data_IF_663247869802
#
_entry.id   IF_663247869802
#
_cell.length_a   1.000
_cell.length_b   1.000
_cell.length_c   1.000
_cell.angle_alpha   90.00
_cell.angle_beta   90.00
_cell.angle_gamma   90.00
#
_symmetry.space_group_name_H-M   'P 1'
#
loop_
_entity.id
_entity.type
_entity.pdbx_description
1 polymer ?
#
# COMPACT_ATOMS: atom_id res chain seq x y z
N UNK A 1 16.29 14.86 -19.99
CA UNK A 1 17.33 14.06 -21.10
C UNK A 1 17.10 13.35 -21.17
N UNK A 2 16.79 12.83 -22.15
CA UNK A 2 16.63 11.59 -22.84
C UNK A 2 18.00 10.70 -23.47
N UNK A 3 18.36 9.54 -22.41
CA UNK A 3 19.07 8.74 -23.51
C UNK A 3 18.51 7.80 -24.13
N UNK A 4 19.09 8.31 -25.27
CA UNK A 4 18.70 7.15 -26.44
C UNK A 4 19.86 5.94 -26.56
N UNK A 5 19.48 4.82 -26.49
CA UNK A 5 20.26 3.28 -26.34
C UNK A 5 20.35 3.32 -28.25
N UNK A 6 21.51 3.31 -28.68
CA UNK A 6 21.91 2.49 -29.98
C UNK A 6 21.54 0.97 -30.34
N UNK A 7 20.68 0.76 -30.53
CA UNK A 7 21.14 -0.12 -31.37
C UNK A 7 22.50 -0.92 -32.10
N UNK A 8 23.34 -1.83 -31.67
CA UNK A 8 24.20 -2.48 -32.60
C UNK A 8 24.20 -4.15 -32.37
N UNK A 9 23.54 -4.58 -33.17
CA UNK A 9 23.91 -6.19 -33.93
C UNK A 9 24.59 -7.23 -33.17
N UNK A 10 24.56 -8.76 -34.49
CA UNK A 10 24.03 -9.76 -34.14
C UNK A 10 24.34 -10.46 -33.46
N UNK A 11 23.88 -11.44 -32.95
CA UNK A 11 25.39 -13.07 -32.73
C UNK A 11 25.07 -13.53 -33.99
N UNK A 12 26.33 -14.56 -33.72
CA UNK A 12 26.61 -15.56 -34.55
C UNK A 12 25.62 -16.92 -34.23
N UNK A 13 25.33 -17.72 -35.43
CA UNK A 13 25.12 -19.01 -35.12
C UNK A 13 25.84 -19.97 -35.20
N UNK A 14 25.05 -20.79 -34.57
CA UNK A 14 26.24 -22.21 -34.00
C UNK A 14 25.10 -23.17 -33.75
N UNK A 15 25.10 -23.74 -35.16
CA UNK A 15 24.50 -25.10 -35.33
C UNK A 15 25.13 -26.71 -34.68
N UNK A 16 25.04 -27.26 -33.51
CA UNK A 16 25.64 -28.61 -32.97
C UNK A 16 24.21 -29.38 -33.16
N UNK A 17 24.66 -30.90 -33.76
CA UNK A 17 23.80 -32.01 -34.02
C UNK A 17 22.92 -32.68 -32.58
N UNK A 18 21.45 -32.91 -32.92
CA UNK A 18 20.96 -33.57 -31.80
C UNK A 18 21.39 -34.90 -31.66
N UNK A 19 21.85 -35.71 -30.45
CA UNK A 19 21.71 -37.12 -30.12
C UNK A 19 20.51 -37.52 -29.86
N UNK A 20 19.91 -37.93 -30.28
CA UNK A 20 18.75 -39.81 -29.91
C UNK A 20 19.67 -40.52 -29.10
N UNK A 21 19.00 -40.14 -27.85
CA UNK A 21 18.65 -40.94 -26.55
C UNK A 21 17.71 -41.57 -26.37
N UNK A 22 17.68 -43.19 -26.78
CA UNK A 22 16.92 -43.84 -26.42
C UNK A 22 16.11 -43.96 -24.95
N UNK A 23 14.88 -44.15 -25.00
CA UNK A 23 13.94 -43.96 -23.61
C UNK A 23 14.31 -45.53 -23.38
N UNK A 24 14.05 -45.89 -22.26
CA UNK A 24 14.03 -47.17 -21.89
C UNK A 24 12.61 -47.33 -20.86
N UNK A 25 11.73 -48.13 -21.49
CA UNK A 25 10.21 -48.12 -20.56
C UNK A 25 10.65 -48.72 -19.46
N UNK A 26 10.03 -48.30 -18.20
CA UNK A 26 10.18 -49.00 -17.10
C UNK A 26 8.35 -49.48 -16.53
N UNK A 27 8.32 -50.66 -16.50
CA UNK A 27 7.05 -51.46 -16.08
C UNK A 27 6.61 -51.13 -15.26
N UNK A 28 5.11 -51.01 -15.03
CA UNK A 28 4.32 -50.52 -13.91
C UNK A 28 3.74 -51.76 -13.44
N UNK A 29 3.79 -52.53 -12.30
CA UNK A 29 2.84 -53.20 -11.51
C UNK A 29 1.45 -53.32 -11.26
N UNK A 30 0.86 -54.03 -11.71
CA UNK A 30 -0.31 -53.88 -11.65
C UNK A 30 -1.20 -54.26 -10.07
N UNK A 31 -2.30 -52.98 -9.92
CA UNK A 31 -2.63 -53.18 -8.29
C UNK A 31 -3.40 -54.70 -7.85
N UNK A 32 -3.09 -55.48 -6.75
CA UNK A 32 -3.85 -56.84 -5.77
C UNK A 32 -4.74 -56.10 -5.30
N UNK A 33 -6.32 -56.59 -5.42
CA UNK A 33 -7.25 -57.12 -4.73
C UNK A 33 -7.33 -57.04 -3.36
N UNK A 34 -7.86 -56.14 -3.05
CA UNK A 34 -8.54 -56.49 -1.32
C UNK A 34 -8.86 -57.34 -0.83
N UNK A 35 -8.68 -58.27 0.01
CA UNK A 35 -9.41 -58.91 1.14
C UNK A 35 -10.22 -58.14 1.82
N UNK A 36 -11.80 -58.90 1.78
CA UNK A 36 -12.36 -57.99 2.68
C UNK A 36 -12.31 -59.02 3.98
N UNK A 37 -11.97 -58.68 5.31
CA UNK A 37 -12.53 -59.17 6.68
C UNK A 37 -13.17 -58.81 7.37
N UNK A 38 -14.49 -59.09 7.47
CA UNK A 38 -15.28 -58.75 8.14
C UNK A 38 -14.95 -58.61 9.69
N UNK A 39 -14.82 -58.14 10.48
CA UNK A 39 -14.77 -57.74 12.42
C UNK A 39 -16.21 -57.52 12.74
N UNK A 40 -16.78 -57.58 13.74
CA UNK A 40 -17.95 -57.47 14.14
C UNK A 40 -18.07 -56.22 15.57
N UNK A 41 -19.26 -55.12 15.23
CA UNK A 41 -19.52 -54.41 15.49
C UNK A 41 -19.41 -54.75 16.91
N UNK A 42 -18.50 -53.97 18.06
CA UNK A 42 -18.65 -53.36 19.60
C UNK A 42 -19.30 -52.04 19.45
N UNK A 43 -20.38 -51.69 20.06
CA UNK A 43 -20.62 -50.97 20.54
C UNK A 43 -19.75 -50.26 21.44
N UNK A 44 -19.14 -48.65 21.33
CA UNK A 44 -18.26 -48.23 22.50
C UNK A 44 -18.95 -46.67 22.42
N UNK A 45 -20.60 -46.55 23.20
CA UNK A 45 -20.65 -44.92 23.44
C UNK A 45 -19.45 -44.05 23.53
N UNK A 46 -19.35 -43.46 22.58
CA UNK A 46 -18.13 -41.71 22.69
C UNK A 46 -19.17 -40.98 23.03
N UNK A 47 -18.46 -40.21 24.29
CA UNK A 47 -18.82 -38.90 24.98
C UNK A 47 -18.65 -38.41 23.55
N UNK A 48 -19.34 -37.37 23.33
CA UNK A 48 -18.79 -36.28 22.83
C UNK A 48 -17.79 -34.96 23.63
N UNK A 49 -16.96 -34.50 23.13
CA UNK A 49 -16.06 -33.46 23.85
C UNK A 49 -16.87 -32.30 23.70
N UNK A 50 -17.89 -31.48 24.92
CA UNK A 50 -18.00 -30.18 24.58
C UNK A 50 -17.23 -29.34 24.13
N UNK A 51 -18.50 -28.55 22.52
CA UNK A 51 -17.69 -27.86 21.79
C UNK A 51 -17.36 -26.67 22.49
N UNK A 52 -15.89 -26.05 23.15
CA UNK A 52 -16.05 -24.62 23.62
C UNK A 52 -15.90 -23.83 22.78
N UNK A 53 -17.40 -22.86 22.72
CA UNK A 53 -17.44 -21.80 22.20
C UNK A 53 -16.48 -20.56 22.60
N UNK A 54 -15.34 -20.46 21.78
CA UNK A 54 -14.34 -19.12 21.87
C UNK A 54 -15.28 -18.18 22.65
N UNK A 55 -14.64 -18.13 23.74
CA UNK A 55 -15.13 -16.45 24.02
C UNK A 55 -14.40 -15.59 23.02
N UNK A 56 -15.57 -14.14 23.14
CA UNK A 56 -15.86 -13.21 22.39
C UNK A 56 -14.67 -12.61 22.32
N UNK A 57 -13.64 -11.90 21.35
CA UNK A 57 -12.76 -11.33 21.56
C UNK A 57 -13.08 -9.78 22.16
N UNK A 58 -11.67 -9.20 22.78
CA UNK A 58 -11.87 -8.21 24.02
C UNK A 58 -12.30 -7.25 23.16
N UNK A 59 -13.25 -6.64 23.47
CA UNK A 59 -14.13 -5.24 22.92
C UNK A 59 -12.73 -3.90 22.59
N UNK A 60 -12.24 -3.70 21.34
CA UNK A 60 -11.66 -2.36 21.05
C UNK A 60 -11.93 -1.38 21.74
N UNK A 61 -10.70 -1.05 22.59
CA UNK A 61 -10.80 -0.35 23.21
C UNK A 61 -11.36 1.32 22.96
N UNK A 62 -11.81 2.60 23.65
CA UNK A 62 -12.58 3.40 23.04
C UNK A 62 -12.34 4.30 22.21
N UNK A 63 -12.92 4.50 20.84
CA UNK A 63 -11.80 5.41 19.80
C UNK A 63 -11.68 6.46 20.13
N UNK A 64 -11.03 7.00 19.92
CA UNK A 64 -10.32 8.69 20.08
C UNK A 64 -11.24 9.37 18.96
N UNK A 65 -10.82 9.94 19.47
CA UNK A 65 -12.21 11.64 18.62
C UNK A 65 -12.08 11.56 17.12
N UNK A 66 -13.68 10.87 16.55
CA UNK A 66 -13.63 10.27 14.96
C UNK A 66 -13.34 11.74 14.04
N UNK A 67 -12.73 11.43 13.25
CA UNK A 67 -12.79 12.84 12.16
C UNK A 67 -13.86 12.95 11.65
N UNK A 68 -14.10 13.61 10.91
CA UNK A 68 -15.91 13.66 10.25
C UNK A 68 -15.93 12.86 9.60
N UNK A 69 -16.92 11.74 9.44
CA UNK A 69 -16.71 10.58 8.13
C UNK A 69 -16.99 11.10 6.71
N UNK A 70 -16.66 11.06 5.67
CA UNK A 70 -16.56 11.17 4.53
C UNK A 70 -15.83 12.72 4.00
N UNK A 71 -15.27 12.77 5.00
CA UNK A 71 -14.66 14.21 4.58
C UNK A 71 -12.94 13.59 3.44
N UNK A 72 -13.14 14.81 2.39
CA UNK A 72 -11.66 14.99 1.80
C UNK A 72 -10.47 14.85 2.17
N UNK A 73 -9.60 14.41 1.58
CA UNK A 73 -7.79 14.29 1.66
C UNK A 73 -7.26 15.58 2.37
N UNK A 74 -7.57 16.97 1.79
CA UNK A 74 -7.37 18.27 1.90
C UNK A 74 -7.93 18.77 3.35
N UNK A 75 -9.72 18.04 3.86
CA UNK A 75 -9.68 18.81 5.13
C UNK A 75 -9.03 17.72 5.84
N UNK A 76 -8.96 16.10 6.28
CA UNK A 76 -8.53 15.77 6.56
C UNK A 76 -7.36 16.01 7.17
N UNK A 77 -6.21 16.97 5.95
CA UNK A 77 -5.05 17.38 6.59
C UNK A 77 -4.90 18.62 7.00
N UNK A 78 -5.81 19.46 6.67
CA UNK A 78 -6.16 21.08 6.85
C UNK A 78 -6.37 21.28 8.83
N UNK A 79 -7.39 20.07 8.73
CA UNK A 79 -7.63 19.90 10.56
C UNK A 79 -6.88 19.38 11.23
N UNK A 80 -5.74 18.50 10.98
CA UNK A 80 -4.61 18.05 11.62
C UNK A 80 -3.77 19.41 11.66
N UNK A 81 -3.04 20.08 10.52
CA UNK A 81 -2.72 21.41 10.35
C UNK A 81 -3.19 22.34 11.34
N UNK A 82 -4.57 23.08 11.08
CA UNK A 82 -4.88 23.73 12.51
C UNK A 82 -4.97 23.88 13.74
N UNK A 83 -4.50 22.21 14.25
CA UNK A 83 -3.98 21.80 15.48
C UNK A 83 -2.78 21.97 15.95
N UNK A 84 -1.96 22.31 14.95
CA UNK A 84 -0.51 22.04 15.40
C UNK A 84 0.02 20.88 15.02
N UNK A 85 -0.63 20.19 14.68
CA UNK A 85 -0.24 18.76 14.78
C UNK A 85 0.32 17.95 13.29
N UNK A 86 1.21 17.00 13.25
CA UNK A 86 1.30 16.67 12.00
C UNK A 86 0.54 15.13 11.82
N UNK A 87 0.25 14.87 10.44
CA UNK A 87 -0.68 13.72 9.80
C UNK A 87 0.02 12.23 9.58
N UNK A 88 -0.42 11.69 10.51
CA UNK A 88 0.10 9.78 10.91
C UNK A 88 -0.65 9.29 9.35
N UNK A 89 0.09 8.74 8.17
CA UNK A 89 -0.34 8.30 7.09
C UNK A 89 0.33 7.23 6.20
N UNK A 90 0.10 5.70 7.59
CA UNK A 90 0.25 4.85 7.27
C UNK A 90 0.08 4.36 5.66
N UNK A 91 1.06 3.48 5.39
CA UNK A 91 0.39 2.53 3.93
C UNK A 91 0.62 1.13 3.78
N UNK A 92 -0.28 0.55 3.85
CA UNK A 92 -0.14 -0.85 3.82
C UNK A 92 -0.63 -1.32 2.02
N UNK A 93 0.22 -3.18 2.07
CA UNK A 93 -0.41 -3.35 0.64
C UNK A 93 -1.76 -3.89 0.39
N UNK A 94 -2.40 -4.10 -0.29
CA UNK A 94 -3.99 -4.33 -0.35
C UNK A 94 -3.50 -5.88 -0.83
N UNK A 95 -4.58 -7.21 0.23
CA UNK A 95 -3.80 -8.55 -0.13
C UNK A 95 -3.15 -8.84 0.52
N UNK A 96 -1.86 -8.28 1.19
CA UNK A 96 -0.93 -9.19 2.03
C UNK A 96 -0.88 -9.13 3.69
N UNK A 97 -1.49 -10.28 3.47
CA UNK A 97 -1.56 -11.90 3.20
C UNK A 97 -2.36 -11.92 2.66
N UNK A 98 -3.65 -11.21 2.86
CA UNK A 98 -4.89 -11.17 2.04
C UNK A 98 -6.12 -10.28 1.94
N UNK A 99 -7.02 -10.36 1.66
CA UNK A 99 -8.20 -8.91 1.61
C UNK A 99 -9.03 -9.00 2.89
N UNK A 100 -9.05 -9.94 3.66
CA UNK A 100 -9.75 -9.74 4.73
C UNK A 100 -9.09 -9.43 5.96
N UNK A 101 -7.95 -9.67 5.93
CA UNK A 101 -6.99 -9.37 6.64
C UNK A 101 -6.47 -7.86 6.49
N UNK A 102 -6.48 -7.37 5.35
CA UNK A 102 -6.25 -5.71 4.82
C UNK A 102 -7.41 -5.34 5.23
N UNK A 103 -8.68 -5.49 5.22
CA UNK A 103 -10.21 -5.27 5.80
C UNK A 103 -9.66 -4.69 7.23
N UNK A 104 -9.50 -5.44 8.04
CA UNK A 104 -8.74 -5.61 9.57
C UNK A 104 -7.73 -4.72 9.73
N UNK A 105 -6.95 -4.49 9.01
CA UNK A 105 -5.78 -3.51 9.24
C UNK A 105 -6.30 -2.40 9.00
N UNK A 106 -6.88 -2.02 7.56
CA UNK A 106 -7.66 -0.40 7.65
C UNK A 106 -8.11 -0.44 9.07
N UNK A 107 -9.20 -0.97 9.21
CA UNK A 107 -10.31 -0.76 10.53
C UNK A 107 -9.39 -0.60 11.91
N UNK A 108 -8.08 -1.26 12.21
CA UNK A 108 -7.01 -1.39 12.94
C UNK A 108 -6.63 0.20 12.92
N UNK A 109 -5.92 0.68 11.77
CA UNK A 109 -4.76 1.93 11.60
C UNK A 109 -6.41 3.22 11.77
N UNK A 110 -7.25 2.75 11.23
CA UNK A 110 -8.34 4.23 11.32
C UNK A 110 -9.04 4.28 13.00
N UNK A 111 -9.05 3.21 13.70
CA UNK A 111 -8.85 3.05 15.33
C UNK A 111 -7.98 3.91 16.20
N UNK A 112 -6.42 4.16 15.26
CA UNK A 112 -5.20 4.33 16.13
C UNK A 112 -5.11 5.60 15.69
N UNK A 113 -5.93 5.86 15.01
CA UNK A 113 -6.28 7.55 14.44
C UNK A 113 -4.87 7.97 13.15
N UNK A 114 -5.22 7.08 12.44
CA UNK A 114 -4.96 7.18 11.17
C UNK A 114 -5.47 8.50 10.61
N UNK A 115 -4.69 9.42 9.72
CA UNK A 115 -5.72 11.07 9.43
C UNK A 115 -5.68 10.71 7.87
N UNK A 116 -5.35 9.95 7.10
CA UNK A 116 -5.27 8.97 5.89
C UNK A 116 -4.55 7.96 6.19
N UNK A 117 -5.54 6.95 5.28
CA UNK A 117 -4.58 5.45 5.08
C UNK A 117 -3.87 5.64 3.62
N UNK A 118 -3.08 4.92 3.10
CA UNK A 118 -2.69 4.84 1.71
C UNK A 118 -2.58 3.06 1.74
N UNK A 119 -3.61 2.98 0.81
CA UNK A 119 -3.85 1.52 0.27
C UNK A 119 -3.06 1.51 -1.02
N UNK A 120 -2.05 0.61 -1.18
CA UNK A 120 -1.34 0.55 -2.13
C UNK A 120 -1.75 -0.82 -3.30
N UNK A 121 -2.41 -0.44 -4.56
CA UNK A 121 -2.74 -1.82 -5.48
C UNK A 121 -1.73 -2.67 -5.78
N UNK A 122 -1.51 -3.82 -5.96
CA UNK A 122 -0.77 -4.71 -5.70
C UNK A 122 -0.29 -4.88 -7.26
N UNK A 123 0.77 -4.42 -7.90
CA UNK A 123 1.45 -5.03 -9.30
C UNK A 123 2.44 -5.76 -9.31
N UNK A 124 2.50 -5.73 -10.45
CA UNK A 124 3.54 -6.81 -11.39
C UNK A 124 5.14 -6.78 -11.35
N UNK A 125 4.73 -5.25 -11.53
CA UNK A 125 5.87 -4.45 -12.13
C UNK A 125 6.34 -3.29 -11.43
N UNK A 126 6.73 -3.54 -9.83
CA UNK A 126 6.35 -1.96 -9.13
C UNK A 126 7.82 -0.79 -9.47
N UNK A 127 8.09 -0.06 -9.69
CA UNK A 127 9.52 0.24 -10.58
C UNK A 127 9.69 0.94 -9.41
N UNK A 128 8.67 2.10 -8.47
CA UNK A 128 9.43 3.23 -7.28
C UNK A 128 9.50 2.24 -6.52
N UNK A 129 9.47 0.91 -6.03
CA UNK A 129 8.94 0.11 -4.51
C UNK A 129 10.21 -0.72 -5.04
N UNK A 130 10.78 -0.72 -3.25
CA UNK A 130 11.95 -1.55 -3.04
C UNK A 130 11.66 -2.63 -2.55
N UNK A 131 12.70 -3.68 -2.02
CA UNK A 131 12.17 -5.27 -1.76
C UNK A 131 10.97 -5.42 -0.94
N UNK A 132 11.08 -4.95 -0.20
CA UNK A 132 9.73 -5.02 0.77
C UNK A 132 8.31 -4.80 -0.18
N UNK A 133 8.38 -3.73 -0.11
CA UNK A 133 6.99 -3.63 -0.77
C UNK A 133 6.61 -4.29 -2.32
N UNK A 134 7.48 -4.57 -3.16
CA UNK A 134 7.80 -5.84 -4.18
C UNK A 134 7.15 -7.29 -4.30
N UNK A 135 7.94 -7.66 -3.01
CA UNK A 135 7.75 -8.85 -1.87
C UNK A 135 6.48 -8.56 -1.54
N UNK A 136 5.74 -7.88 -0.94
CA UNK A 136 4.23 -7.41 -0.63
C UNK A 136 3.59 -8.09 -1.44
N UNK A 137 3.85 -7.13 -2.72
CA UNK A 137 2.79 -7.43 -3.83
C UNK A 137 2.85 -8.29 -4.48
N UNK A 138 4.24 -8.97 -4.99
CA UNK A 138 4.23 -10.69 -5.15
C UNK A 138 3.21 -11.64 -4.13
N UNK A 139 3.17 -11.73 -3.30
CA UNK A 139 2.62 -12.21 -1.89
C UNK A 139 0.53 -12.02 -1.97
N UNK A 140 0.34 -10.59 -2.28
CA UNK A 140 -1.09 -10.09 -2.80
C UNK A 140 -1.17 -10.71 -3.89
N UNK A 141 -0.71 -10.52 -5.48
CA UNK A 141 -1.08 -11.37 -6.52
C UNK A 141 -0.96 -12.82 -6.40
N UNK A 142 -0.26 -13.74 -6.16
CA UNK A 142 -0.22 -14.78 -5.49
C UNK A 142 -1.18 -14.96 -4.83
N UNK A 143 -1.80 -14.53 -4.11
CA UNK A 143 -2.93 -14.63 -3.16
C UNK A 143 -4.52 -14.28 -3.97
N UNK A 144 -4.36 -13.98 -5.28
CA UNK A 144 -5.51 -13.37 -6.25
C UNK A 144 -6.11 -12.19 -5.95
N UNK A 145 -5.31 -11.37 -5.15
CA UNK A 145 -5.61 -10.17 -4.81
C UNK A 145 -5.39 -9.26 -6.72
N UNK A 146 -6.95 -8.88 -6.90
CA UNK A 146 -6.91 -8.12 -8.35
C UNK A 146 -7.64 -6.76 -7.81
N UNK A 147 -7.30 -5.64 -8.82
CA UNK A 147 -7.78 -4.17 -8.64
C UNK A 147 -9.88 -4.34 -8.35
N UNK A 148 -10.39 -5.38 -8.90
CA UNK A 148 -11.78 -5.34 -9.45
C UNK A 148 -12.02 -5.82 -7.06
N UNK A 149 -11.17 -7.16 -7.01
CA UNK A 149 -11.76 -7.38 -5.87
C UNK A 149 -10.92 -6.70 -4.59
N UNK A 150 -10.20 -5.58 -4.90
CA UNK A 150 -9.92 -4.26 -3.91
C UNK A 150 -10.82 -3.55 -4.05
N UNK A 151 -11.22 -3.13 -4.80
CA UNK A 151 -12.50 -1.95 -4.81
C UNK A 151 -13.49 -2.62 -4.01
N UNK A 152 -13.54 -3.84 -4.53
CA UNK A 152 -15.28 -4.16 -3.76
C UNK A 152 -15.00 -4.47 -2.34
N UNK A 153 -13.53 -4.75 -1.60
CA UNK A 153 -13.27 -4.89 -0.42
C UNK A 153 -13.55 -3.39 0.27
N UNK A 154 -12.63 -2.19 -0.67
CA UNK A 154 -12.81 -1.07 0.29
C UNK A 154 -14.52 -0.37 0.08
N UNK A 155 -15.51 -0.72 -0.96
CA UNK A 155 -16.72 -0.49 -1.29
C UNK A 155 -17.23 -0.93 0.35
N UNK A 156 -17.08 -2.06 0.78
CA UNK A 156 -17.68 -2.52 2.48
C UNK A 156 -17.09 -1.55 3.49
N UNK A 157 -15.70 -1.56 3.45
CA UNK A 157 -14.80 -1.05 4.54
C UNK A 157 -15.21 0.47 4.64
N UNK A 158 -14.83 1.31 3.85
CA UNK A 158 -14.63 2.53 3.53
C UNK A 158 -15.98 3.10 4.46
N UNK A 159 -17.15 3.19 4.30
CA UNK A 159 -18.22 3.45 5.17
C UNK A 159 -17.88 3.44 6.46
N UNK A 160 -17.18 2.30 6.74
CA UNK A 160 -16.76 1.89 8.22
C UNK A 160 -15.86 3.18 9.25
N UNK A 161 -14.68 3.72 8.24
CA UNK A 161 -13.88 4.41 8.43
C UNK A 161 -14.20 6.20 8.57
N UNK A 162 -13.26 6.91 9.31
CA UNK A 162 -13.22 7.97 9.79
C UNK A 162 -12.01 9.00 8.79
N UNK A 163 -11.29 7.96 8.68
CA UNK A 163 -10.09 8.73 7.93
C UNK A 163 -10.72 8.64 6.18
N UNK A 164 -9.67 9.37 5.63
CA UNK A 164 -9.67 9.00 4.46
C UNK A 164 -8.81 7.95 3.52
N UNK A 165 -9.22 7.33 2.65
CA UNK A 165 -8.59 6.15 2.17
C UNK A 165 -7.95 7.11 0.46
N UNK A 166 -7.12 6.80 0.24
CA UNK A 166 -6.17 7.14 -0.35
C UNK A 166 -5.54 5.68 -1.27
N UNK A 167 -5.99 5.39 -2.73
CA UNK A 167 -5.32 4.57 -3.44
C UNK A 167 -3.65 4.78 -4.17
N UNK A 168 -2.82 4.43 -3.50
CA UNK A 168 -1.50 4.20 -4.15
C UNK A 168 -1.54 3.14 -5.39
N UNK A 169 -1.33 3.87 -7.01
CA UNK A 169 -1.62 2.79 -7.99
C UNK A 169 -0.57 3.19 -8.82
N UNK A 170 0.28 2.02 -9.98
CA UNK A 170 1.02 2.33 -11.01
C UNK A 170 0.13 2.76 -12.67
N UNK A 171 0.77 3.29 -13.05
CA UNK A 171 0.05 4.27 -14.11
C UNK A 171 -0.96 2.97 -14.78
N UNK A 172 0.10 1.85 -15.11
CA UNK A 172 0.12 1.03 -16.52
C UNK A 172 -1.84 0.20 -16.22
N UNK A 173 -1.71 -0.15 -14.91
CA UNK A 173 -2.84 -0.66 -14.33
C UNK A 173 -3.65 -0.18 -14.84
N UNK A 174 -4.21 1.13 -14.53
CA UNK A 174 -5.27 2.48 -14.56
C UNK A 174 -5.21 2.71 -16.26
N UNK A 175 -4.59 2.70 -16.85
CA UNK A 175 -4.88 2.47 -18.60
C UNK A 175 -5.26 1.24 -18.78
N UNK A 176 -4.84 0.53 -18.49
CA UNK A 176 -5.54 -0.91 -18.74
C UNK A 176 -7.08 -0.86 -18.76
N UNK A 177 -7.53 -0.42 -17.40
CA UNK A 177 -8.97 -0.48 -17.39
C UNK A 177 -9.53 0.86 -18.12
N UNK A 178 -8.96 1.90 -18.39
CA UNK A 178 -9.16 3.27 -18.77
C UNK A 178 -9.48 4.05 -17.76
N UNK A 179 -9.00 5.25 -17.87
CA UNK A 179 -8.49 6.56 -16.63
C UNK A 179 -10.14 6.82 -16.30
N UNK A 180 -11.12 7.07 -16.82
CA UNK A 180 -11.76 7.26 -16.68
C UNK A 180 -13.06 6.69 -15.78
N UNK A 181 -13.19 5.10 -16.20
CA UNK A 181 -13.73 3.88 -15.53
C UNK A 181 -12.96 3.97 -14.45
N UNK A 182 -11.64 3.78 -14.16
CA UNK A 182 -11.20 3.47 -12.74
C UNK A 182 -11.11 4.65 -12.29
N UNK A 183 -11.14 5.53 -11.99
CA UNK A 183 -11.78 6.72 -11.07
C UNK A 183 -13.32 6.97 -10.70
N UNK A 184 -14.01 6.46 -11.62
CA UNK A 184 -15.54 6.40 -11.00
C UNK A 184 -15.49 4.69 -10.16
N UNK A 185 -14.98 3.67 -10.85
CA UNK A 185 -15.07 2.76 -10.03
C UNK A 185 -14.16 2.47 -8.10
N UNK A 186 -13.21 3.58 -8.52
CA UNK A 186 -12.41 4.23 -7.07
C UNK A 186 -13.00 5.24 -6.47
N UNK A 187 -13.94 6.02 -7.26
CA UNK A 187 -15.14 6.78 -6.46
C UNK A 187 -15.98 6.15 -5.81
N UNK A 188 -16.65 5.15 -6.36
CA UNK A 188 -17.75 4.04 -5.52
C UNK A 188 -17.21 3.42 -4.94
N UNK A 189 -16.12 2.73 -4.68
CA UNK A 189 -15.28 2.27 -3.25
C UNK A 189 -15.21 3.16 -2.23
N UNK A 190 -15.46 4.47 -2.51
CA UNK A 190 -15.73 5.17 -1.37
C UNK A 190 -14.17 6.05 -1.39
N UNK A 191 -13.19 5.97 -2.28
CA UNK A 191 -11.83 6.30 -2.19
C UNK A 191 -12.31 7.84 -2.42
N UNK A 192 -11.05 8.26 -1.54
CA UNK A 192 -10.83 10.30 -1.63
C UNK A 192 -9.73 10.67 -2.26
N UNK A 193 -8.30 10.06 -2.70
CA UNK A 193 -7.60 10.28 -3.70
C UNK A 193 -6.60 9.43 -3.96
N UNK A 194 -5.94 9.79 -5.26
CA UNK A 194 -5.04 9.10 -6.20
C UNK A 194 -3.78 9.04 -5.83
N UNK A 195 -2.54 8.27 -5.72
CA UNK A 195 -1.23 8.50 -5.96
C UNK A 195 -0.34 7.35 -6.84
N UNK A 196 -0.19 8.28 -8.11
CA UNK A 196 0.26 7.60 -9.33
C UNK A 196 2.06 7.52 -9.52
N UNK A 197 2.57 6.92 -8.68
CA UNK A 197 4.56 7.04 -8.81
C UNK A 197 4.72 7.65 -9.87
N UNK A 198 4.38 6.91 -11.17
CA UNK A 198 5.07 6.86 -12.16
C UNK A 198 4.29 7.41 -13.38
N UNK A 199 3.33 7.95 -12.97
CA UNK A 199 2.46 8.88 -13.71
C UNK A 199 3.24 9.95 -14.97
N UNK A 200 2.78 9.73 -15.98
CA UNK A 200 3.94 10.51 -17.20
C UNK A 200 3.44 12.04 -17.29
N UNK A 201 4.33 12.85 -17.39
CA UNK A 201 3.67 14.54 -17.32
C UNK A 201 2.66 14.90 -18.27
N UNK A 202 3.18 14.61 -19.35
CA UNK A 202 2.02 14.43 -20.35
C UNK A 202 0.72 13.87 -20.07
N UNK A 203 0.35 12.92 -19.28
CA UNK A 203 -1.04 12.31 -19.13
C UNK A 203 -1.58 13.13 -17.59
N UNK A 204 -0.90 13.74 -17.00
CA UNK A 204 -0.98 14.24 -15.85
C UNK A 204 -2.06 15.08 -15.49
N UNK A 205 -2.12 16.08 -17.36
CA UNK A 205 -3.35 16.82 -17.12
C UNK A 205 -4.88 16.17 -17.46
N UNK A 206 -4.69 15.21 -18.57
CA UNK A 206 -5.76 14.28 -18.54
C UNK A 206 -6.24 13.79 -17.48
N UNK A 207 -5.76 13.02 -16.45
CA UNK A 207 -5.79 12.06 -15.74
C UNK A 207 -6.47 13.03 -14.29
N UNK A 208 -6.28 14.42 -14.04
CA UNK A 208 -6.62 15.22 -13.20
C UNK A 208 -8.06 15.22 -13.63
N UNK A 209 -8.29 15.78 -15.02
CA UNK A 209 -9.72 15.68 -15.30
C UNK A 209 -10.70 15.01 -15.17
N UNK A 210 -10.08 13.86 -15.03
CA UNK A 210 -10.64 12.47 -14.29
C UNK A 210 -10.97 12.29 -13.61
N UNK A 211 -10.10 12.59 -12.68
CA UNK A 211 -10.02 12.81 -11.13
C UNK A 211 -11.15 13.73 -10.74
N UNK A 212 -11.12 14.93 -10.93
CA UNK A 212 -11.83 15.99 -10.57
C UNK A 212 -13.30 15.81 -10.75
N UNK A 213 -13.53 14.63 -12.15
CA UNK A 213 -14.81 14.80 -12.56
C UNK A 213 -15.83 13.63 -11.56
N UNK A 214 -15.04 13.09 -10.82
CA UNK A 214 -15.49 11.79 -9.66
C UNK A 214 -14.79 12.47 -8.41
N UNK A 215 -14.64 13.81 -8.25
CA UNK A 215 -14.30 13.92 -6.96
C UNK A 215 -12.68 13.37 -6.13
N UNK A 216 -12.44 13.14 -6.81
CA UNK A 216 -11.16 12.20 -6.40
C UNK A 216 -9.66 13.10 -6.29
N UNK A 217 -8.74 13.71 -5.54
CA UNK A 217 -7.57 14.21 -4.81
C UNK A 217 -6.43 13.63 -5.33
N UNK A 218 -5.75 14.09 -6.96
CA UNK A 218 -4.98 13.82 -7.27
C UNK A 218 -3.89 14.34 -6.16
N UNK A 219 -3.00 13.26 -6.16
CA UNK A 219 -1.87 13.68 -5.17
C UNK A 219 -0.54 13.17 -5.99
N UNK A 220 0.29 14.42 -5.80
CA UNK A 220 1.47 14.40 -7.14
C UNK A 220 2.67 14.15 -6.14
N UNK A 221 3.96 14.18 -6.66
CA UNK A 221 4.96 13.49 -5.58
C UNK A 221 6.21 14.46 -6.47
N UNK A 222 7.03 14.75 -5.69
CA UNK A 222 8.05 15.79 -5.32
C UNK A 222 9.70 15.29 -4.59
N UNK A 223 10.47 15.05 -5.66
CA UNK A 223 11.44 14.43 -5.15
C UNK A 223 12.05 15.24 -5.36
N UNK A 224 13.77 15.11 -4.21
CA UNK A 224 15.48 15.61 -4.64
C UNK A 224 15.95 16.03 -5.71
N UNK A 225 15.05 15.03 -6.96
CA UNK A 225 15.80 15.52 -8.26
C UNK A 225 15.35 16.01 -9.25
N UNK A 226 13.53 16.80 -8.51
CA UNK A 226 12.71 17.60 -9.07
C UNK A 226 13.21 18.62 -9.42
N UNK A 227 13.73 19.15 -10.72
CA UNK A 227 13.96 20.41 -10.67
C UNK A 227 12.55 21.78 -10.31
N UNK A 228 13.28 23.06 -10.01
CA UNK A 228 12.56 23.72 -9.14
C UNK A 228 11.13 24.50 -9.77
N UNK A 229 11.41 25.02 -11.26
CA UNK A 229 10.27 25.44 -12.19
C UNK A 229 9.31 23.88 -11.87
N UNK A 230 9.67 23.05 -12.12
CA UNK A 230 8.54 21.48 -12.20
C UNK A 230 7.92 21.25 -11.21
N UNK A 231 8.75 21.75 -9.68
CA UNK A 231 8.47 21.66 -8.32
C UNK A 231 7.51 22.54 -8.41
N UNK A 232 7.30 23.72 -8.64
CA UNK A 232 6.13 24.50 -8.55
C UNK A 232 4.87 24.23 -9.39
N UNK A 233 4.85 24.00 -10.54
CA UNK A 233 4.19 23.68 -11.31
C UNK A 233 3.06 21.65 -10.33
N UNK A 234 4.03 20.92 -10.21
CA UNK A 234 3.56 20.13 -9.29
C UNK A 234 2.76 20.36 -8.10
N UNK A 235 3.43 20.91 -6.80
CA UNK A 235 2.83 21.58 -5.74
C UNK A 235 1.41 22.41 -6.04
N UNK A 236 1.53 22.82 -7.52
CA UNK A 236 0.23 23.78 -7.21
C UNK A 236 -0.92 23.01 -8.08
N UNK A 237 -0.34 22.10 -8.72
CA UNK A 237 -1.85 21.01 -9.44
C UNK A 237 -1.78 19.94 -8.40
N UNK A 238 -1.35 19.26 -7.28
CA UNK A 238 -1.76 18.49 -6.42
C UNK A 238 -2.63 19.25 -5.39
N UNK A 239 -4.06 18.08 -5.34
CA UNK A 239 -4.66 17.78 -4.66
C UNK A 239 -4.60 17.36 -3.12
N UNK A 240 -5.58 17.08 -2.30
CA UNK A 240 -5.01 16.84 -0.83
C UNK A 240 -4.29 17.39 0.19
N UNK A 241 -2.62 16.86 -0.52
CA UNK A 241 -1.28 17.26 0.10
C UNK A 241 -0.26 17.27 -1.50
N UNK A 242 0.81 17.95 -0.96
CA UNK A 242 2.26 17.20 -2.11
C UNK A 242 2.59 16.14 -1.64
N UNK A 243 3.19 15.37 -1.80
CA UNK A 243 4.26 14.08 -1.59
C UNK A 243 5.58 14.69 -1.84
N UNK A 244 6.08 14.59 -0.44
CA UNK A 244 7.33 15.20 -0.37
C UNK A 244 8.30 13.73 -0.38
N UNK A 245 8.90 12.84 -1.79
CA UNK A 245 10.05 11.73 -1.34
C UNK A 245 10.75 12.29 -0.69
N UNK A 246 11.30 11.39 0.53
CA UNK A 246 12.70 12.46 1.00
C UNK A 246 13.78 11.37 0.62
N UNK A 247 14.21 10.83 -0.81
CA UNK A 247 15.21 10.21 -0.82
C UNK A 247 15.42 10.17 -2.71
N UNK A 248 16.51 10.11 -3.04
CA UNK A 248 16.15 9.46 -4.56
C UNK A 248 16.67 8.19 -5.14
N UNK A 249 16.07 7.94 -5.57
CA UNK A 249 15.01 6.13 -5.84
C UNK A 249 14.39 5.01 -5.21
N UNK A 250 14.03 4.05 -4.81
CA UNK A 250 12.58 3.18 -4.58
C UNK A 250 12.55 2.99 -3.05
N UNK A 251 11.67 2.58 -2.63
CA UNK A 251 10.95 2.88 -1.33
C UNK A 251 12.11 1.86 -0.14
N UNK A 252 12.17 1.96 0.88
CA UNK A 252 12.71 1.32 2.00
C UNK A 252 13.23 2.14 2.99
N UNK A 253 13.44 1.13 4.50
CA UNK A 253 13.86 1.64 5.29
C UNK A 253 14.82 1.87 5.46
N UNK A 254 15.61 2.99 6.11
CA UNK A 254 16.91 3.72 6.23
C UNK A 254 17.67 3.94 7.60
N UNK A 255 18.33 4.26 7.80
CA UNK A 255 19.24 4.40 9.20
C UNK A 255 19.06 5.71 9.49
N UNK A 256 18.92 6.78 8.37
CA UNK A 256 18.70 8.30 8.93
C UNK A 256 17.86 9.05 8.01
N UNK A 257 17.29 9.99 7.94
CA UNK A 257 16.82 11.05 7.14
C UNK A 257 17.62 11.97 6.10
N UNK A 258 17.60 12.19 5.17
CA UNK A 258 18.39 12.96 4.52
C UNK A 258 18.34 14.35 4.86
N UNK A 259 19.54 15.10 5.54
CA UNK A 259 18.99 16.54 5.75
C UNK A 259 18.60 17.67 4.88
N UNK A 260 18.76 17.60 3.69
CA UNK A 260 18.21 17.93 1.98
C UNK A 260 16.88 18.38 2.30
N UNK A 261 15.76 16.61 3.15
CA UNK A 261 14.36 17.22 2.84
C UNK A 261 14.10 18.83 3.91
N UNK A 262 14.45 18.41 5.00
CA UNK A 262 14.63 20.00 5.20
C UNK A 262 14.48 21.26 4.84
N UNK A 263 15.05 21.36 3.78
CA UNK A 263 15.17 23.18 2.97
C UNK A 263 14.57 22.51 1.51
N UNK A 264 14.37 21.14 1.05
CA UNK A 264 12.98 21.09 0.28
C UNK A 264 11.76 21.35 1.01
N UNK A 265 11.38 20.98 2.13
CA UNK A 265 10.38 21.40 2.57
C UNK A 265 10.19 23.32 2.78
N UNK A 266 11.02 23.53 2.45
CA UNK A 266 11.35 25.29 3.13
C UNK A 266 10.63 25.76 1.75
N UNK A 267 11.56 25.07 0.67
CA UNK A 267 11.69 25.88 -0.48
C UNK A 267 9.77 25.14 -1.38
N UNK A 268 9.30 24.14 -0.97
CA UNK A 268 7.63 23.80 -1.18
C UNK A 268 6.87 24.45 -0.21
N UNK A 269 7.49 25.39 0.56
CA UNK A 269 6.67 25.86 1.38
C UNK A 269 7.04 27.50 1.29
N UNK A 270 7.62 28.16 0.64
CA UNK A 270 8.10 29.17 -0.24
C UNK A 270 6.94 29.80 -1.41
N UNK A 271 6.70 28.62 -1.90
CA UNK A 271 5.98 28.28 -3.30
C UNK A 271 3.95 28.25 -3.20
N UNK A 272 3.87 27.40 -1.93
CA UNK A 272 2.33 27.53 -1.77
C UNK A 272 2.27 27.47 -0.48
N UNK A 273 1.51 27.86 0.08
CA UNK A 273 1.38 28.29 1.98
C UNK A 273 0.13 27.18 2.19
N UNK A 274 -1.25 27.56 1.48
CA UNK A 274 -2.35 26.49 1.86
C UNK A 274 -2.19 25.52 1.48
N UNK A 275 -1.22 24.15 1.14
CA UNK A 275 -1.21 23.43 0.92
C UNK A 275 -0.52 22.33 1.29
N UNK A 276 -0.92 21.51 2.45
CA UNK A 276 0.05 20.54 3.69
C UNK A 276 0.98 19.56 2.36
N UNK A 277 2.14 19.36 3.41
CA UNK A 277 2.71 18.52 2.83
C UNK A 277 3.51 17.49 3.33
N UNK A 278 3.22 15.71 2.75
CA UNK A 278 3.75 14.86 3.72
C UNK A 278 4.81 14.28 3.08
N UNK A 279 5.68 13.68 3.94
CA UNK A 279 7.04 13.67 3.49
C UNK A 279 7.06 12.04 3.53
N UNK A 280 7.38 11.40 2.65
CA UNK A 280 7.46 9.62 2.91
C UNK A 280 8.59 9.51 2.27
N UNK A 281 8.48 7.43 2.13
CA UNK A 281 10.04 7.12 2.08
C UNK A 281 11.39 6.94 2.96
N UNK A 282 11.70 6.13 3.09
CA UNK A 282 12.60 5.67 3.93
C UNK A 282 12.72 6.08 5.61
N UNK A 283 11.04 6.29 6.01
CA UNK A 283 10.71 6.37 7.31
C UNK A 283 10.45 5.24 7.87
N UNK A 284 10.73 5.00 9.15
CA UNK A 284 10.59 3.38 9.73
C UNK A 284 10.87 3.69 11.40
N UNK A 285 11.05 5.12 12.00
CA UNK A 285 11.46 4.74 13.69
C UNK A 285 10.53 6.35 14.03
N UNK A 286 10.43 6.22 15.45
CA UNK A 286 9.95 7.10 16.14
C UNK A 286 10.90 8.71 16.13
N UNK A 287 11.71 8.29 16.23
CA UNK A 287 12.90 9.27 16.09
C UNK A 287 13.10 10.11 14.31
N UNK A 288 12.78 8.89 13.21
CA UNK A 288 12.60 9.74 11.68
C UNK A 288 11.54 10.58 12.05
N UNK A 289 9.89 9.82 12.54
CA UNK A 289 8.81 10.81 12.53
C UNK A 289 8.86 11.94 13.01
N UNK A 290 9.54 11.89 14.88
CA UNK A 290 9.82 13.41 15.20
C UNK A 290 10.47 14.26 14.29
N UNK A 291 11.79 13.50 13.74
CA UNK A 291 12.41 14.81 12.95
C UNK A 291 11.55 15.55 12.14
N UNK A 292 11.09 14.66 11.16
CA UNK A 292 10.40 14.98 9.83
C UNK A 292 9.27 16.40 10.64
N UNK A 293 8.81 15.94 11.51
CA UNK A 293 7.58 16.85 12.58
C UNK A 293 8.41 18.29 12.96
N UNK A 294 9.51 17.91 13.25
CA UNK A 294 10.10 19.26 14.00
C UNK A 294 10.62 19.74 12.26
N UNK A 295 10.77 19.12 11.19
CA UNK A 295 11.36 19.87 10.28
C UNK A 295 9.82 20.95 9.37
N UNK A 296 8.77 20.93 10.33
CA UNK A 296 7.67 21.25 9.80
C UNK A 296 6.63 20.76 8.64
N UNK A 297 6.91 19.67 8.39
CA UNK A 297 6.26 18.80 7.50
C UNK A 297 4.58 18.38 7.97
N UNK A 298 3.70 18.64 7.15
CA UNK A 298 2.41 18.38 7.51
C UNK A 298 1.81 17.08 8.03
N UNK A 299 2.61 15.82 7.37
CA UNK A 299 2.49 14.70 7.46
C UNK A 299 3.07 13.73 7.25
N UNK A 300 3.86 12.76 8.08
CA UNK A 300 4.30 11.65 7.74
C UNK A 300 3.99 10.36 6.93
N UNK A 301 4.34 9.74 6.22
CA UNK A 301 4.09 8.56 5.13
C UNK A 301 5.09 7.23 5.82
N UNK A 302 4.41 6.47 6.23
CA UNK A 302 5.35 5.13 6.71
C UNK A 302 4.93 4.02 5.75
N UNK A 303 5.82 3.54 4.73
CA UNK A 303 5.07 2.31 3.85
C UNK A 303 5.91 1.36 4.68
N UNK A 304 6.82 0.69 4.00
CA UNK A 304 7.69 -0.72 3.94
C UNK A 304 7.89 -1.17 5.06
N UNK A 305 8.00 0.11 6.39
CA UNK A 305 8.22 -0.14 7.79
C UNK A 305 7.07 -1.17 8.89
N UNK A 306 5.68 -0.46 7.83
CA UNK A 306 4.32 -0.90 8.26
C UNK A 306 3.84 -2.33 7.21
N UNK A 307 3.72 -2.30 5.80
CA UNK A 307 4.16 -3.80 5.49
C UNK A 307 4.52 -4.88 5.97
N UNK A 308 6.02 -5.06 6.51
CA UNK A 308 6.88 -5.49 7.32
C UNK A 308 5.65 -6.49 8.51
N UNK A 309 5.27 -5.80 9.27
CA UNK A 309 4.44 -6.31 10.34
C UNK A 309 3.19 -6.99 9.71
N UNK A 310 2.76 -6.89 8.39
CA UNK A 310 1.98 -7.99 7.84
C UNK A 310 2.49 -9.13 7.37
N UNK A 311 3.22 -8.85 6.49
CA UNK A 311 4.08 -10.08 5.92
C UNK A 311 5.28 -10.59 5.73
N UNK A 312 5.70 -10.65 7.60
CA UNK A 312 6.51 -11.62 7.82
C UNK A 312 6.28 -12.35 9.24
N UNK A 313 4.79 -11.82 9.50
CA UNK A 313 4.13 -12.49 10.44
C UNK A 313 3.82 -13.82 9.91
N UNK A 314 3.56 -14.92 11.13
CA UNK A 314 3.20 -16.33 10.48
C UNK A 314 1.83 -16.85 10.72
N UNK A 315 0.88 -15.64 11.40
CA UNK A 315 -0.41 -16.06 11.20
C UNK A 315 -0.78 -14.03 10.81
N UNK A 316 -2.01 -13.97 10.01
CA UNK A 316 -2.96 -12.87 10.07
C UNK A 316 -3.12 -12.16 11.34
N UNK A 317 -3.27 -13.25 12.35
CA UNK A 317 -3.70 -12.01 13.59
C UNK A 317 -2.24 -11.87 14.72
N UNK A 318 -1.11 -12.51 14.17
CA UNK A 318 0.52 -11.75 14.53
C UNK A 318 0.40 -10.80 13.80
N UNK A 319 0.46 -10.61 12.13
CA UNK A 319 0.58 -9.24 11.39
C UNK A 319 -0.33 -8.20 12.09
N UNK A 320 -1.69 -8.34 12.45
CA UNK A 320 -2.44 -7.65 12.99
C UNK A 320 -1.91 -7.11 14.27
N UNK A 321 -1.46 -7.75 15.14
CA UNK A 321 -0.94 -7.53 16.37
C UNK A 321 0.57 -6.73 16.17
N UNK A 322 1.37 -7.24 15.78
CA UNK A 322 2.49 -6.62 15.05
C UNK A 322 2.09 -5.07 14.47
N UNK A 323 1.19 -4.78 13.92
CA UNK A 323 0.64 -3.36 13.34
C UNK A 323 0.44 -2.52 14.42
N UNK A 324 -0.59 -3.12 15.57
CA UNK A 324 -1.09 -2.34 15.87
C UNK A 324 0.08 -1.91 16.74
N UNK A 325 0.95 -2.11 17.52
CA UNK A 325 1.81 -1.98 18.28
C UNK A 325 2.62 -1.25 17.42
N UNK A 326 3.08 -1.67 16.16
CA UNK A 326 4.15 -0.60 15.98
C UNK A 326 3.45 0.75 15.38
N UNK A 327 2.54 0.86 14.63
CA UNK A 327 1.80 1.87 14.46
C UNK A 327 1.27 3.02 15.97
N UNK A 328 0.77 2.20 17.11
CA UNK A 328 0.77 3.10 18.16
C UNK A 328 1.98 3.77 18.48
N UNK A 329 3.25 3.11 18.18
CA UNK A 329 4.74 3.98 18.69
C UNK A 329 5.00 5.01 17.86
N UNK A 330 4.71 4.86 16.47
CA UNK A 330 4.92 5.81 15.65
C UNK A 330 4.11 7.21 15.96
N UNK A 331 2.67 6.73 16.07
CA UNK A 331 1.58 7.81 16.13
C UNK A 331 2.02 8.27 17.32
N UNK A 332 2.66 7.72 18.35
CA UNK A 332 2.82 8.83 20.37
C UNK A 332 3.70 8.85 20.29
N UNK A 333 4.66 8.82 18.88
CA UNK A 333 5.92 9.88 18.16
C UNK A 333 5.66 11.31 17.82
N UNK A 334 4.13 11.35 17.00
CA UNK A 334 3.99 12.73 16.51
C UNK A 334 3.23 13.86 17.39
N UNK A 335 3.53 15.12 17.71
CA UNK A 335 3.25 16.00 18.37
C UNK A 335 2.24 16.18 18.33
#
# INVERSE_FOLDING_TARGET
MCFALKASSPAPSLSHPMRRGTVAAVAVPAPGRPVVRAIAAAAVMSLEPAVTVPAPAPALAARPAAGKRGQSVAEAMSGVRANGKTAFIPYITAGDPDLATTAEALRLLDSLGANVIELGLPCSNPSADGPVIQASAARALAAGATTDAVLSMLKEVTPELSCPVVIFSYFNPIVRRGTGSFAAAAKEAGVKGIIIPDLPYDEMHAFRKEAIKNKLELILLTTPATPSERMKEITRASEGFVYLVSVVGVTGARATINPCVKNLLQEIRQQVTDKAVAVGFGISTSEHVNQIAEWGADGVIIGSAMVKQLGEANSPREGLKRLDVYARSLKNALP
#
